data_IF_103867802182
#
_entry.id   IF_103867802182
#
_cell.length_a   1.000
_cell.length_b   1.000
_cell.length_c   1.000
_cell.angle_alpha   90.00
_cell.angle_beta   90.00
_cell.angle_gamma   90.00
#
_symmetry.space_group_name_H-M   'P 1'
#
loop_
_entity.id
_entity.type
_entity.pdbx_description
1 polymer ?
#
# COMPACT_ATOMS: atom_id res chain seq x y z
N UNK A 1 -12.55 -49.00 12.25
CA UNK A 1 -12.67 -47.77 11.78
C UNK A 1 -13.63 -47.72 11.03
N UNK A 2 -14.45 -46.75 10.89
CA UNK A 2 -15.74 -46.11 9.88
C UNK A 2 -14.78 -45.15 9.20
N UNK A 3 -15.54 -45.11 7.41
CA UNK A 3 -14.74 -44.65 6.66
C UNK A 3 -15.03 -42.79 6.90
N UNK A 4 -15.67 -42.35 7.89
CA UNK A 4 -16.24 -41.62 8.60
C UNK A 4 -14.99 -40.74 9.73
N UNK A 5 -14.53 -41.87 10.02
CA UNK A 5 -13.34 -41.61 11.45
C UNK A 5 -11.78 -41.32 9.80
N UNK A 6 -11.77 -41.92 9.11
CA UNK A 6 -10.90 -41.62 8.23
C UNK A 6 -10.57 -40.55 7.40
N UNK A 7 -11.82 -40.06 6.71
CA UNK A 7 -11.89 -39.05 6.28
C UNK A 7 -11.83 -37.53 7.36
N UNK A 8 -12.72 -37.82 8.43
CA UNK A 8 -11.53 -36.74 9.82
C UNK A 8 -10.61 -36.90 9.93
N UNK A 9 -10.08 -37.82 10.22
CA UNK A 9 -8.38 -38.07 10.24
C UNK A 9 -7.36 -37.49 9.48
N UNK A 10 -8.08 -37.36 7.85
CA UNK A 10 -7.25 -37.15 6.66
C UNK A 10 -7.35 -35.40 7.11
N UNK A 11 -8.72 -34.91 6.88
CA UNK A 11 -9.03 -33.40 6.77
C UNK A 11 -8.42 -33.13 8.17
N UNK A 12 -7.89 -33.49 8.94
CA UNK A 12 -7.10 -32.77 10.38
C UNK A 12 -5.95 -32.38 10.30
N UNK A 13 -5.24 -33.71 9.35
CA UNK A 13 -3.65 -34.22 8.96
C UNK A 13 -3.72 -32.68 7.91
N UNK A 14 -4.25 -32.23 6.86
CA UNK A 14 -4.26 -31.55 5.53
C UNK A 14 -4.67 -29.91 6.45
N UNK A 15 -5.13 -29.91 7.60
CA UNK A 15 -5.16 -28.46 8.29
C UNK A 15 -4.02 -28.34 9.04
N UNK A 16 -3.72 -29.39 9.84
CA UNK A 16 -2.48 -29.21 10.68
C UNK A 16 -0.91 -29.06 9.53
N UNK A 17 -0.99 -29.91 8.46
CA UNK A 17 0.02 -29.16 7.73
C UNK A 17 -0.24 -27.86 6.90
N UNK A 18 -1.18 -27.26 6.85
CA UNK A 18 -1.51 -25.84 6.47
C UNK A 18 -1.18 -24.90 7.70
N UNK A 19 -1.44 -25.29 8.93
CA UNK A 19 -1.15 -24.23 10.32
C UNK A 19 0.78 -24.46 9.96
N UNK A 20 1.33 -25.78 10.38
CA UNK A 20 2.79 -25.94 10.14
C UNK A 20 3.45 -25.19 9.21
N UNK A 21 2.71 -25.23 8.21
CA UNK A 21 3.72 -24.73 6.95
C UNK A 21 3.16 -22.67 6.84
N UNK A 22 2.61 -21.96 7.69
CA UNK A 22 1.93 -20.82 7.94
C UNK A 22 2.61 -19.97 9.14
N UNK A 23 4.13 -20.19 8.38
CA UNK A 23 5.44 -19.39 9.74
C UNK A 23 4.49 -18.01 10.56
N UNK A 24 3.95 -18.79 11.87
CA UNK A 24 3.79 -17.75 11.94
C UNK A 24 1.65 -17.16 12.51
N UNK A 25 1.52 -18.00 11.03
CA UNK A 25 -0.34 -18.28 11.67
C UNK A 25 -1.32 -17.33 11.11
N UNK A 26 0.11 -16.17 10.40
CA UNK A 26 -0.36 -14.73 9.32
C UNK A 26 -0.09 -15.26 8.16
N UNK A 27 -1.09 -15.13 7.42
CA UNK A 27 -1.34 -15.15 5.83
C UNK A 27 -1.38 -13.76 5.37
N UNK A 28 0.25 -13.33 5.20
CA UNK A 28 0.42 -11.80 4.51
C UNK A 28 0.53 -11.73 3.23
N UNK A 29 -0.69 -11.41 2.66
CA UNK A 29 -1.09 -10.93 1.21
C UNK A 29 0.14 -10.02 1.27
N UNK A 30 0.10 -9.72 -0.48
CA UNK A 30 0.51 -8.70 -1.03
C UNK A 30 0.52 -7.04 -0.68
N UNK A 31 -0.90 -7.08 -0.02
CA UNK A 31 -1.77 -5.50 0.10
C UNK A 31 -1.17 -5.38 1.50
N UNK A 32 -1.07 -6.47 2.31
CA UNK A 32 -0.42 -6.15 3.81
C UNK A 32 1.68 -6.22 3.73
N UNK A 33 2.06 -6.77 2.90
CA UNK A 33 3.49 -6.57 2.61
C UNK A 33 3.35 -4.86 2.20
N UNK A 34 2.69 -4.41 1.06
CA UNK A 34 2.34 -2.97 0.52
C UNK A 34 2.47 -1.98 2.02
N UNK A 35 1.32 -1.98 2.60
CA UNK A 35 1.05 -1.34 3.46
C UNK A 35 2.44 -1.19 4.45
N UNK A 36 3.10 -2.29 5.29
CA UNK A 36 3.87 -2.50 6.20
C UNK A 36 5.42 -1.30 5.34
N UNK A 37 5.68 -1.55 4.12
CA UNK A 37 6.40 -1.02 3.49
C UNK A 37 6.18 0.88 3.52
N UNK A 38 5.06 0.56 3.30
CA UNK A 38 5.00 2.54 2.96
C UNK A 38 4.37 3.09 4.54
N UNK A 39 3.88 2.06 5.43
CA UNK A 39 4.42 3.21 6.38
C UNK A 39 5.68 3.27 7.61
N UNK A 40 6.71 2.66 6.68
CA UNK A 40 8.22 2.66 7.02
C UNK A 40 8.82 3.88 6.21
N UNK A 41 7.94 4.47 5.07
CA UNK A 41 8.89 5.51 4.80
C UNK A 41 8.84 6.49 5.42
N UNK A 42 10.07 7.55 5.44
CA UNK A 42 10.09 8.35 6.22
C UNK A 42 10.05 9.95 5.72
N UNK A 43 8.45 10.14 5.69
CA UNK A 43 7.98 11.87 5.36
C UNK A 43 8.52 12.91 5.34
N UNK A 44 8.75 12.84 6.64
CA UNK A 44 9.11 13.61 7.41
C UNK A 44 10.35 14.62 7.13
N UNK A 45 11.63 13.90 6.36
CA UNK A 45 13.22 14.52 6.33
C UNK A 45 13.43 14.31 5.02
N UNK A 46 12.66 13.24 3.99
CA UNK A 46 13.41 13.27 2.80
C UNK A 46 11.46 13.02 1.94
N UNK A 47 10.93 14.32 1.75
CA UNK A 47 9.69 14.74 1.46
C UNK A 47 9.47 14.15 0.16
N UNK A 48 8.31 13.02 0.49
CA UNK A 48 7.81 12.05 -0.38
C UNK A 48 7.46 12.68 -1.53
N UNK A 49 6.51 13.77 -1.64
CA UNK A 49 5.83 14.37 -2.11
C UNK A 49 6.81 14.95 -3.61
N UNK A 50 8.06 15.38 -3.34
CA UNK A 50 8.81 16.46 -4.73
C UNK A 50 9.47 14.75 -5.31
N UNK A 51 9.82 13.66 -4.68
CA UNK A 51 9.95 12.70 -5.57
C UNK A 51 8.79 12.32 -6.28
N UNK A 52 7.83 12.10 -5.67
CA UNK A 52 6.58 11.74 -6.89
C UNK A 52 6.20 13.03 -7.83
N UNK A 53 6.28 14.01 -7.47
CA UNK A 53 6.82 15.13 -8.56
C UNK A 53 7.46 15.15 -9.57
N UNK A 54 8.61 14.69 -9.18
CA UNK A 54 9.83 14.29 -10.20
C UNK A 54 9.84 12.90 -11.03
N UNK A 55 8.97 11.84 -10.13
CA UNK A 55 8.23 10.60 -11.21
C UNK A 55 7.56 11.34 -12.15
N UNK A 56 6.57 12.20 -12.19
CA UNK A 56 5.23 12.46 -12.52
C UNK A 56 6.10 13.19 -13.92
N UNK A 57 6.77 14.10 -13.53
CA UNK A 57 7.48 15.17 -14.27
C UNK A 57 8.61 14.44 -15.78
N UNK A 58 8.94 13.65 -15.07
CA UNK A 58 9.75 12.80 -15.66
C UNK A 58 9.47 11.77 -16.73
N UNK A 59 8.73 10.98 -16.36
CA UNK A 59 7.67 9.62 -16.78
C UNK A 59 7.59 10.60 -18.47
N UNK A 60 7.37 9.48 -19.37
CA UNK A 60 6.84 8.97 -20.38
C UNK A 60 5.29 9.02 -20.66
N UNK A 61 5.10 8.47 -19.45
CA UNK A 61 3.62 7.53 -19.50
C UNK A 61 3.04 8.37 -17.80
N UNK A 62 2.63 9.44 -17.97
CA UNK A 62 1.71 10.26 -16.96
C UNK A 62 0.79 9.72 -16.42
N UNK A 63 -0.29 9.23 -17.11
CA UNK A 63 -1.37 8.64 -16.60
C UNK A 63 -1.54 7.44 -16.10
N UNK A 64 -0.26 6.36 -16.62
CA UNK A 64 0.68 5.51 -15.29
C UNK A 64 1.00 5.50 -14.43
N UNK A 65 1.33 6.81 -13.60
CA UNK A 65 2.23 7.10 -12.49
C UNK A 65 0.76 7.84 -11.64
N UNK A 66 -0.25 8.46 -12.51
CA UNK A 66 -1.30 9.02 -12.03
C UNK A 66 -2.38 7.56 -11.78
N UNK A 67 -2.17 7.16 -11.87
CA UNK A 67 -2.84 5.96 -11.58
C UNK A 67 -2.46 4.79 -10.95
N UNK A 68 -1.43 4.89 -10.74
CA UNK A 68 -0.34 4.20 -9.79
C UNK A 68 -0.85 4.65 -8.46
N UNK A 69 -0.23 6.51 -8.40
CA UNK A 69 -1.13 7.27 -7.43
C UNK A 69 -1.80 6.74 -6.85
N UNK A 70 -3.11 6.82 -7.43
CA UNK A 70 -4.67 6.75 -6.87
C UNK A 70 -4.87 5.36 -6.47
N UNK A 71 -4.45 4.22 -7.07
CA UNK A 71 -4.14 2.80 -6.30
C UNK A 71 -3.73 2.82 -4.91
N UNK A 72 -2.32 3.36 -5.02
CA UNK A 72 -1.62 3.71 -3.44
C UNK A 72 -2.05 4.59 -2.43
N UNK A 73 -3.00 5.32 -2.99
CA UNK A 73 -3.65 6.90 -1.83
C UNK A 73 -5.03 6.63 -1.81
N UNK A 74 -5.98 5.94 -2.28
CA UNK A 74 -7.16 5.92 -3.30
C UNK A 74 -7.54 7.16 -3.23
N UNK A 75 -6.82 8.76 -3.53
CA UNK A 75 -7.06 10.15 -4.31
C UNK A 75 -6.54 9.90 -5.44
N UNK A 76 -7.14 10.97 -6.22
CA UNK A 76 -7.01 11.24 -7.52
C UNK A 76 -5.34 12.14 -7.32
N UNK A 77 -4.34 12.39 -8.60
CA UNK A 77 -3.36 12.55 -8.46
C UNK A 77 -3.64 14.36 -8.35
N UNK A 78 -4.54 14.97 -9.26
CA UNK A 78 -5.76 16.03 -9.37
C UNK A 78 -5.89 16.52 -7.97
N UNK A 79 -6.47 15.65 -7.42
CA UNK A 79 -7.52 16.01 -5.89
C UNK A 79 -6.21 16.33 -5.14
N UNK A 80 -5.11 15.36 -4.68
CA UNK A 80 -4.32 15.62 -3.98
C UNK A 80 -3.65 16.93 -4.57
N UNK A 81 -2.93 17.40 -5.69
CA UNK A 81 -2.54 18.45 -5.88
C UNK A 81 -3.68 20.19 -5.42
N UNK A 82 -4.54 20.04 -5.57
CA UNK A 82 -5.96 20.88 -5.09
C UNK A 82 -5.52 21.11 -3.81
N UNK A 83 -5.25 19.54 -2.89
CA UNK A 83 -5.63 19.90 -1.44
C UNK A 83 -3.86 20.54 -0.80
N UNK A 84 -3.21 20.20 -1.53
CA UNK A 84 -1.81 20.76 -1.80
C UNK A 84 -2.04 21.85 -1.79
N UNK A 85 -2.20 22.81 -2.88
CA UNK A 85 -2.22 24.51 -2.99
C UNK A 85 -3.32 24.94 -2.01
N UNK A 86 -4.41 24.13 -1.43
CA UNK A 86 -5.18 24.75 -0.71
C UNK A 86 -4.77 24.84 0.87
N UNK A 87 -4.14 23.49 1.36
CA UNK A 87 -3.48 23.51 2.93
C UNK A 87 -2.19 24.06 3.31
N UNK A 88 -1.35 24.23 2.05
CA UNK A 88 0.15 24.02 2.49
C UNK A 88 0.05 25.40 2.45
N UNK A 89 -0.39 26.79 2.00
CA UNK A 89 -0.73 28.04 1.55
C UNK A 89 -1.02 28.59 2.76
N UNK A 90 -0.14 28.64 3.95
CA UNK A 90 -0.35 29.77 5.08
C UNK A 90 -0.26 31.78 4.18
N UNK A 91 -1.06 31.88 3.93
CA UNK A 91 -1.25 33.46 3.13
C UNK A 91 -0.59 34.59 3.62
N UNK A 92 0.61 34.42 3.40
CA UNK A 92 1.76 35.02 3.31
C UNK A 92 2.53 35.60 2.51
N UNK A 93 1.87 35.97 0.95
CA UNK A 93 2.18 36.97 -0.36
C UNK A 93 2.71 37.99 0.46
N UNK A 94 3.44 38.62 0.94
CA UNK A 94 4.01 40.02 0.90
C UNK A 94 4.80 39.72 -0.53
N UNK A 95 3.81 41.01 -1.66
CA UNK A 95 4.30 41.66 -2.17
C UNK A 95 5.09 42.32 -1.94
N UNK A 96 6.56 42.44 -1.88
CA UNK A 96 7.59 43.90 -1.85
C UNK A 96 8.20 43.96 -3.25
#
# INVERSE_FOLDING_TARGET
MTEKEKTISDAINCVTELLDNTPNGVIIDADTILADILDSVDTEVTGLAKEIFQIWQNAADKEAVESLFAALTDVSFDEYLERCIEQSTRRECELE
#
